data_IF_563593298366
#
_entry.id   IF_563593298366
#
_cell.length_a   1.000
_cell.length_b   1.000
_cell.length_c   1.000
_cell.angle_alpha   90.00
_cell.angle_beta   90.00
_cell.angle_gamma   90.00
#
_symmetry.space_group_name_H-M   'P 1'
#
loop_
_entity.id
_entity.type
_entity.pdbx_description
1 polymer ?
#
# COMPACT_ATOMS: atom_id res chain seq x y z
N UNK A 1 -18.27 -10.77 11.87
CA UNK A 1 -16.95 -10.10 11.55
C UNK A 1 -16.82 -8.46 12.59
N UNK A 2 -16.25 -8.38 13.20
CA UNK A 2 -15.87 -7.32 14.61
C UNK A 2 -14.94 -6.13 14.45
N UNK A 3 -15.29 -4.86 13.55
CA UNK A 3 -14.43 -3.64 13.47
C UNK A 3 -14.26 -2.69 14.72
N UNK A 4 -12.99 -2.42 15.33
CA UNK A 4 -12.75 -1.48 16.25
C UNK A 4 -11.59 -0.70 15.99
N UNK A 5 -11.72 0.77 16.35
CA UNK A 5 -10.68 1.73 16.33
C UNK A 5 -10.24 1.94 17.94
N UNK A 6 -8.89 1.78 17.80
CA UNK A 6 -7.93 2.26 18.93
C UNK A 6 -6.88 3.46 18.76
N UNK A 7 -6.96 4.44 19.56
CA UNK A 7 -5.95 5.32 20.11
C UNK A 7 -5.21 5.31 20.69
N UNK A 8 -3.89 5.66 20.82
CA UNK A 8 -2.73 5.80 21.61
C UNK A 8 -2.16 6.83 21.34
N UNK A 9 -0.88 7.25 21.79
CA UNK A 9 0.28 7.98 21.54
C UNK A 9 1.13 7.75 20.83
N UNK A 10 1.35 6.31 20.70
CA UNK A 10 2.55 5.05 19.71
C UNK A 10 1.66 4.13 18.92
N UNK A 11 2.18 3.53 17.86
CA UNK A 11 1.12 2.55 17.25
C UNK A 11 1.38 1.33 17.89
N UNK A 12 2.50 1.24 18.24
CA UNK A 12 3.03 -0.13 19.48
C UNK A 12 1.73 0.07 20.84
N UNK A 13 2.12 1.48 21.41
CA UNK A 13 0.56 1.20 22.10
C UNK A 13 -0.45 0.91 21.47
N UNK A 14 -1.29 1.18 20.41
CA UNK A 14 -2.38 0.97 20.36
C UNK A 14 -2.86 -0.45 19.63
N UNK A 15 -1.62 -1.06 19.12
CA UNK A 15 -1.02 -2.72 19.06
C UNK A 15 -1.57 -3.39 20.18
N UNK A 16 -1.06 -2.79 21.48
CA UNK A 16 -0.91 -3.26 22.45
C UNK A 16 -2.67 -3.37 23.43
N UNK A 17 -3.08 -2.42 22.62
CA UNK A 17 -4.85 -2.16 23.57
C UNK A 17 -5.45 -3.29 22.43
N UNK A 18 -5.24 -3.06 21.02
CA UNK A 18 -5.93 -4.28 20.06
C UNK A 18 -5.45 -5.85 20.47
N UNK A 19 -4.55 -6.09 20.67
CA UNK A 19 -4.34 -7.54 21.66
C UNK A 19 -4.70 -7.79 22.86
N UNK A 20 -4.72 -6.93 23.28
CA UNK A 20 -5.73 -6.77 25.08
C UNK A 20 -7.36 -6.60 24.74
N UNK A 21 -7.90 -6.11 23.48
CA UNK A 21 -9.25 -6.36 23.51
C UNK A 21 -9.57 -7.44 22.49
N UNK A 22 -8.76 -7.40 21.13
CA UNK A 22 -9.32 -8.33 20.38
C UNK A 22 -8.68 -9.78 20.40
N UNK A 23 -7.35 -9.79 20.45
CA UNK A 23 -6.47 -10.98 20.60
C UNK A 23 -5.47 -10.96 19.84
N UNK A 24 -4.65 -11.93 19.69
CA UNK A 24 -3.57 -11.78 18.51
C UNK A 24 -3.97 -12.12 17.27
N UNK A 25 -5.04 -12.93 16.92
CA UNK A 25 -5.17 -12.91 15.56
C UNK A 25 -6.31 -11.37 15.13
N UNK A 26 -6.07 -10.36 15.77
CA UNK A 26 -6.69 -9.07 14.79
C UNK A 26 -6.25 -8.76 13.61
N UNK A 27 -6.53 -8.33 12.89
CA UNK A 27 -5.96 -7.58 11.81
C UNK A 27 -6.22 -6.25 11.59
N UNK A 28 -5.08 -5.73 11.63
CA UNK A 28 -4.47 -4.14 11.09
C UNK A 28 -5.57 -3.79 9.94
N UNK A 29 -6.66 -2.64 10.02
CA UNK A 29 -7.34 -2.24 8.65
C UNK A 29 -6.51 -1.30 7.87
N UNK A 30 -6.37 -0.14 9.17
CA UNK A 30 -6.18 0.99 8.65
C UNK A 30 -5.32 1.96 9.61
N UNK A 31 -4.23 2.58 9.63
CA UNK A 31 -3.42 3.32 10.98
C UNK A 31 -3.50 4.97 10.31
N UNK A 32 -3.93 5.51 11.03
CA UNK A 32 -3.98 7.32 10.87
C UNK A 32 -2.91 7.78 12.22
N UNK A 33 -2.58 8.51 11.53
CA UNK A 33 -1.96 9.53 12.46
C UNK A 33 -2.77 11.11 12.56
N UNK A 34 -2.99 11.15 13.74
CA UNK A 34 -3.72 11.78 14.41
C UNK A 34 -3.20 13.43 14.65
N UNK A 35 -3.17 14.34 14.16
CA UNK A 35 -2.28 15.40 14.72
C UNK A 35 -3.60 16.36 15.05
N UNK A 36 -3.27 16.75 16.04
CA UNK A 36 -4.76 17.53 16.74
C UNK A 36 -4.48 18.71 16.63
N UNK A 37 -5.43 19.74 16.41
CA UNK A 37 -5.65 21.00 16.07
C UNK A 37 -6.01 21.28 17.31
N UNK A 38 -6.19 21.15 18.27
CA UNK A 38 -6.84 21.07 19.50
C UNK A 38 -6.67 20.61 21.26
N UNK A 39 -6.17 21.23 22.05
CA UNK A 39 -5.27 21.14 23.10
C UNK A 39 -4.32 19.72 23.74
N UNK A 40 -3.24 20.83 23.88
CA UNK A 40 -2.12 20.22 25.04
C UNK A 40 -1.28 19.08 24.85
N UNK A 41 -0.33 19.71 24.78
CA UNK A 41 1.06 19.24 25.18
C UNK A 41 1.72 17.79 25.12
N UNK A 42 1.05 17.03 24.29
CA UNK A 42 1.52 15.49 24.40
C UNK A 42 1.42 14.86 22.96
N UNK A 43 2.10 15.17 22.33
CA UNK A 43 2.72 15.14 20.66
C UNK A 43 1.26 14.15 19.83
N UNK A 44 2.10 13.26 19.22
CA UNK A 44 1.25 13.06 17.94
C UNK A 44 0.19 12.16 18.59
N UNK A 45 -0.64 11.59 18.26
CA UNK A 45 -1.60 10.40 18.62
C UNK A 45 -1.53 9.46 17.43
N UNK A 46 -1.66 8.31 17.64
CA UNK A 46 -2.10 7.39 16.03
C UNK A 46 -3.75 6.53 16.38
N UNK A 47 -4.51 6.31 15.56
CA UNK A 47 -5.70 6.11 15.84
C UNK A 47 -5.52 4.70 14.54
N UNK A 48 -5.67 3.40 15.14
CA UNK A 48 -5.64 2.09 14.46
C UNK A 48 -6.67 1.30 14.32
N UNK A 49 -7.71 0.98 13.15
CA UNK A 49 -8.17 0.35 13.18
C UNK A 49 -8.13 -0.79 12.88
N UNK A 50 -8.67 -1.66 13.41
CA UNK A 50 -8.35 -3.27 13.24
C UNK A 50 -9.98 -4.51 13.47
N UNK A 51 -10.03 -5.43 12.66
CA UNK A 51 -10.80 -6.44 12.31
C UNK A 51 -10.82 -7.50 13.14
N UNK A 52 -11.51 -8.00 13.52
CA UNK A 52 -11.62 -9.63 13.91
C UNK A 52 -12.58 -10.68 13.73
N UNK A 53 -12.80 -11.58 13.47
CA UNK A 53 -13.77 -12.58 12.85
C UNK A 53 -14.63 -12.76 14.94
N UNK A 54 -16.21 -13.28 14.31
CA UNK A 54 -17.02 -13.07 15.69
C UNK A 54 -16.64 -14.16 16.65
N UNK A 55 -16.35 -15.65 15.79
CA UNK A 55 -15.87 -17.03 15.54
C UNK A 55 -14.53 -16.84 16.65
N UNK A 56 -13.38 -16.43 16.34
CA UNK A 56 -12.03 -15.89 17.13
C UNK A 56 -12.41 -14.98 17.82
N UNK A 57 -13.31 -14.16 18.17
CA UNK A 57 -13.15 -13.31 19.03
C UNK A 57 -13.75 -14.10 20.33
N UNK A 58 -14.78 -15.08 20.36
CA UNK A 58 -15.51 -15.83 21.53
C UNK A 58 -14.37 -16.54 21.99
N UNK A 59 -13.40 -17.19 21.21
CA UNK A 59 -12.55 -18.00 21.67
C UNK A 59 -11.44 -17.35 22.45
N UNK A 60 -11.05 -16.58 22.09
CA UNK A 60 -10.32 -15.31 23.07
C UNK A 60 -10.90 -14.84 24.07
N UNK A 61 -12.12 -14.78 24.00
CA UNK A 61 -13.01 -14.00 25.31
C UNK A 61 -12.94 -15.29 26.60
N UNK A 62 -13.56 -16.55 26.05
CA UNK A 62 -13.16 -17.54 26.68
C UNK A 62 -11.98 -18.02 27.49
N UNK A 63 -10.99 -18.00 26.51
CA UNK A 63 -9.45 -18.07 27.03
C UNK A 63 -9.10 -17.39 28.66
N UNK A 64 -9.76 -16.07 28.13
CA UNK A 64 -9.37 -15.30 29.43
C UNK A 64 -10.00 -15.83 30.93
N UNK A 65 -11.16 -16.31 30.73
CA UNK A 65 -11.80 -16.59 32.14
C UNK A 65 -10.74 -17.98 33.31
N UNK A 66 -9.79 -18.33 32.49
CA UNK A 66 -9.02 -19.47 33.00
C UNK A 66 -7.89 -18.51 33.43
N UNK A 67 -7.59 -17.78 33.31
CA UNK A 67 -6.06 -17.03 34.40
C UNK A 67 -6.17 -16.54 35.27
N UNK A 68 -5.75 -17.02 36.59
CA UNK A 68 -5.70 -16.14 37.93
C UNK A 68 -4.94 -14.94 37.46
N UNK A 69 -5.08 -13.99 37.92
CA UNK A 69 -4.61 -12.88 37.75
C UNK A 69 -3.24 -12.47 39.02
N UNK A 70 -2.28 -12.22 38.81
CA UNK A 70 -0.61 -12.59 39.47
C UNK A 70 -0.67 -10.81 39.28
N UNK A 71 -1.07 -9.98 40.05
CA UNK A 71 -0.90 -8.84 40.07
C UNK A 71 0.05 -8.14 40.36
N UNK A 72 1.41 -8.08 40.11
CA UNK A 72 3.24 -7.88 40.25
C UNK A 72 3.29 -6.61 39.77
N UNK A 73 3.02 -5.61 41.16
CA UNK A 73 3.35 -4.73 41.97
C UNK A 73 4.43 -4.79 42.68
N UNK A 74 5.63 -4.46 41.98
CA UNK A 74 6.87 -4.12 42.81
C UNK A 74 7.15 -2.74 42.25
N UNK A 75 7.13 -1.88 42.44
CA UNK A 75 8.25 -0.58 42.81
C UNK A 75 9.51 -0.81 43.77
N UNK A 76 10.79 -0.95 43.13
CA UNK A 76 11.93 -1.05 44.12
C UNK A 76 12.56 0.55 43.20
N UNK A 77 12.40 1.49 44.28
CA UNK A 77 13.29 2.62 44.44
C UNK A 77 14.70 1.84 44.30
N UNK A 78 15.79 2.77 43.65
CA UNK A 78 17.27 2.07 43.42
C UNK A 78 18.01 3.76 43.38
N UNK A 79 18.22 4.37 44.40
CA UNK A 79 18.89 5.53 43.80
C UNK A 79 20.79 4.66 44.41
N UNK A 80 21.60 4.76 43.78
CA UNK A 80 23.23 5.18 43.71
C UNK A 80 23.66 4.96 42.80
N UNK A 81 24.26 5.97 42.39
CA UNK A 81 25.78 6.58 41.59
C UNK A 81 26.52 5.16 41.59
N UNK A 82 27.38 4.87 40.19
CA UNK A 82 28.64 4.72 39.77
C UNK A 82 28.89 5.34 38.55
N UNK A 83 29.77 6.11 37.88
CA UNK A 83 30.92 6.70 37.13
C UNK A 83 30.33 5.96 35.54
N UNK A 84 30.84 6.84 34.51
CA UNK A 84 30.73 7.17 33.35
C UNK A 84 31.54 6.32 32.73
N UNK A 85 31.07 5.22 32.27
CA UNK A 85 32.55 4.69 31.51
C UNK A 85 32.06 4.82 29.62
N UNK A 86 32.78 5.10 28.70
CA UNK A 86 32.34 5.41 27.59
C UNK A 86 31.49 4.22 27.03
N UNK A 87 30.53 4.33 26.72
CA UNK A 87 29.60 3.46 25.40
C UNK A 87 30.65 3.58 23.73
N UNK A 88 30.92 2.54 23.37
CA UNK A 88 31.60 2.30 22.15
C UNK A 88 30.93 2.61 21.14
N UNK A 89 31.21 4.07 20.27
CA UNK A 89 30.31 3.63 18.96
C UNK A 89 30.46 2.71 18.34
N UNK A 90 29.93 1.93 18.29
CA UNK A 90 29.83 0.61 17.39
C UNK A 90 28.84 1.16 15.98
N UNK A 91 29.89 1.68 15.06
CA UNK A 91 29.92 1.59 13.74
C UNK A 91 28.86 0.68 12.95
N UNK A 92 27.73 1.24 12.73
CA UNK A 92 26.60 0.99 11.76
C UNK A 92 27.35 0.72 10.19
N UNK A 93 28.10 -0.99 10.56
CA UNK A 93 28.53 -1.12 9.66
C UNK A 93 28.14 -2.41 8.34
N UNK A 94 26.40 -2.36 8.38
CA UNK A 94 26.08 -3.26 7.78
C UNK A 94 25.03 -2.62 6.51
N UNK A 95 25.53 -1.88 6.19
CA UNK A 95 24.85 -0.83 4.71
C UNK A 95 25.24 -1.95 3.88
N UNK A 96 26.15 -2.60 3.48
CA UNK A 96 26.73 -3.50 2.34
C UNK A 96 25.85 -4.94 2.11
N UNK A 97 25.35 -5.33 3.79
CA UNK A 97 24.58 -6.25 3.67
C UNK A 97 22.86 -6.43 3.42
N UNK A 98 22.74 -5.36 3.73
CA UNK A 98 21.84 -4.68 3.21
C UNK A 98 21.16 -4.53 2.00
N UNK A 99 22.13 -3.95 1.46
CA UNK A 99 21.86 -3.60 -0.29
C UNK A 99 22.21 -5.13 -0.96
N UNK A 100 23.16 -5.56 -0.65
CA UNK A 100 22.69 -7.72 -1.02
C UNK A 100 21.75 -8.22 -1.07
N UNK A 101 21.01 -8.09 -0.16
CA UNK A 101 19.64 -8.18 0.62
C UNK A 101 18.51 -8.05 -0.50
N UNK A 102 18.81 -6.54 -0.39
CA UNK A 102 17.38 -5.67 -0.98
C UNK A 102 18.30 -6.17 -2.57
N UNK A 103 19.19 -6.08 -3.53
CA UNK A 103 19.30 -6.74 -4.37
C UNK A 103 18.91 -8.05 -4.74
N UNK A 104 19.03 -9.09 -3.76
CA UNK A 104 18.61 -10.21 -3.75
C UNK A 104 17.38 -10.13 -4.00
N UNK A 105 16.36 -9.55 -3.08
CA UNK A 105 15.02 -10.03 -3.36
C UNK A 105 14.74 -9.06 -4.50
N UNK A 106 15.03 -7.72 -4.81
CA UNK A 106 15.14 -7.25 -6.37
C UNK A 106 15.06 -8.05 -7.27
N UNK A 107 16.31 -8.53 -7.84
CA UNK A 107 16.95 -9.59 -8.42
C UNK A 107 15.60 -10.95 -8.65
N UNK A 108 15.29 -11.13 -7.70
CA UNK A 108 14.18 -12.57 -7.44
C UNK A 108 12.97 -12.48 -8.04
N UNK A 109 12.60 -11.24 -8.25
CA UNK A 109 11.22 -10.40 -8.84
C UNK A 109 11.71 -9.81 -10.47
N UNK A 110 12.99 -9.19 -10.20
CA UNK A 110 12.85 -8.48 -11.62
C UNK A 110 14.41 -9.35 -12.35
N UNK A 111 14.26 -9.43 -13.76
CA UNK A 111 15.45 -9.77 -14.55
C UNK A 111 16.57 -9.08 -13.99
N UNK A 112 17.56 -8.74 -13.88
CA UNK A 112 18.84 -7.92 -13.21
C UNK A 112 19.23 -7.06 -14.54
N UNK A 113 19.61 -7.88 -15.74
CA UNK A 113 19.48 -7.26 -17.04
C UNK A 113 18.99 -6.07 -17.25
N UNK A 114 18.22 -5.86 -16.53
CA UNK A 114 17.22 -4.35 -17.35
C UNK A 114 17.99 -2.80 -16.66
N UNK A 115 18.60 -3.23 -15.03
CA UNK A 115 19.11 -2.34 -14.70
C UNK A 115 20.82 -1.65 -15.07
N UNK A 116 21.08 -2.92 -15.59
CA UNK A 116 22.62 -2.63 -16.23
C UNK A 116 22.87 -2.00 -17.33
N UNK A 117 21.58 -1.91 -18.64
CA UNK A 117 22.14 -1.63 -20.11
C UNK A 117 21.57 -0.11 -20.38
N UNK A 118 21.10 0.69 -19.38
CA UNK A 118 20.65 2.25 -19.36
C UNK A 118 21.96 2.98 -19.07
N UNK A 119 22.06 3.67 -19.79
CA UNK A 119 23.18 4.89 -19.80
C UNK A 119 23.10 5.84 -18.39
N UNK A 120 23.67 6.13 -17.93
CA UNK A 120 23.42 7.50 -16.77
C UNK A 120 22.53 8.70 -16.87
N UNK A 121 22.64 8.56 -17.99
CA UNK A 121 22.10 9.88 -18.48
C UNK A 121 20.37 9.92 -18.02
N UNK A 122 20.12 8.61 -18.64
CA UNK A 122 18.57 7.88 -18.76
C UNK A 122 17.92 7.41 -17.89
N UNK A 123 19.02 6.98 -16.68
CA UNK A 123 18.28 6.03 -15.43
C UNK A 123 17.63 7.42 -14.61
N UNK A 124 17.67 8.29 -14.87
CA UNK A 124 16.77 9.66 -13.85
C UNK A 124 15.30 9.51 -14.19
N UNK A 125 15.14 9.59 -15.75
CA UNK A 125 13.88 9.04 -16.37
C UNK A 125 13.36 7.25 -16.03
N UNK A 126 14.02 6.58 -16.28
CA UNK A 126 13.67 5.68 -15.84
C UNK A 126 13.17 5.42 -13.81
N UNK A 127 13.72 5.81 -13.22
CA UNK A 127 13.79 5.86 -11.73
C UNK A 127 12.07 6.65 -11.44
N UNK A 128 11.85 7.73 -12.23
CA UNK A 128 10.42 8.74 -12.30
C UNK A 128 9.55 8.16 -12.83
N UNK A 129 9.89 7.16 -13.82
CA UNK A 129 8.43 6.44 -14.40
C UNK A 129 8.13 4.80 -13.64
N UNK A 130 9.46 4.78 -12.33
CA UNK A 130 8.95 3.40 -11.60
C UNK A 130 8.64 3.95 -10.56
N UNK A 131 8.58 4.95 -10.33
CA UNK A 131 8.05 5.58 -9.06
C UNK A 131 6.31 5.96 -8.97
N UNK A 132 6.48 6.47 -10.28
CA UNK A 132 5.06 6.42 -10.88
C UNK A 132 3.83 5.13 -11.27
N UNK A 133 4.40 4.38 -10.65
CA UNK A 133 3.99 2.74 -10.83
C UNK A 133 3.76 2.46 -12.24
N UNK A 134 4.66 2.81 -12.75
CA UNK A 134 4.72 2.19 -14.49
C UNK A 134 5.38 0.89 -14.64
N UNK A 135 4.69 -0.34 -14.91
CA UNK A 135 5.40 -1.55 -15.15
C UNK A 135 6.91 -0.97 -15.82
N UNK A 136 7.66 -2.34 -14.98
CA UNK A 136 9.06 -2.03 -15.23
C UNK A 136 9.94 -2.16 -17.11
N UNK A 137 8.96 -2.70 -17.39
CA UNK A 137 9.34 -3.80 -19.15
C UNK A 137 8.37 -2.20 -19.64
N UNK A 138 7.76 -1.83 -19.45
CA UNK A 138 7.35 -0.48 -20.07
C UNK A 138 7.85 1.17 -19.54
N UNK A 139 8.54 1.56 -18.77
CA UNK A 139 9.43 1.59 -18.29
C UNK A 139 11.10 2.06 -18.95
N UNK A 140 11.32 0.59 -18.70
CA UNK A 140 12.78 0.24 -19.95
C UNK A 140 12.35 0.68 -21.17
N UNK A 141 11.56 0.07 -22.11
CA UNK A 141 11.13 0.50 -23.25
C UNK A 141 11.28 1.84 -23.35
N UNK A 142 10.67 2.87 -22.81
CA UNK A 142 10.40 4.19 -22.60
C UNK A 142 11.96 4.70 -22.35
N UNK A 143 12.39 4.29 -21.44
CA UNK A 143 13.99 5.20 -21.23
C UNK A 143 14.95 4.32 -22.59
N UNK A 144 14.54 3.00 -23.31
CA UNK A 144 15.17 2.70 -24.34
C UNK A 144 15.48 4.16 -26.03
N UNK A 145 13.83 3.80 -25.82
CA UNK A 145 13.35 4.96 -26.91
C UNK A 145 13.65 6.61 -26.36
N UNK A 146 13.85 7.28 -25.48
CA UNK A 146 14.59 8.36 -25.20
C UNK A 146 16.13 8.23 -25.36
N UNK A 147 16.58 7.26 -25.10
CA UNK A 147 18.31 7.36 -26.02
C UNK A 147 18.38 7.42 -27.24
N UNK A 148 17.69 6.47 -27.61
CA UNK A 148 17.29 6.78 -29.22
C UNK A 148 16.92 7.61 -29.98
N UNK A 149 16.51 9.10 -29.23
CA UNK A 149 15.98 9.98 -29.58
C UNK A 149 16.44 11.07 -29.54
N UNK A 150 17.51 11.04 -28.30
CA UNK A 150 18.33 12.03 -27.58
C UNK A 150 19.33 12.18 -28.63
N UNK A 151 19.06 12.93 -29.55
CA UNK A 151 20.40 13.63 -30.26
C UNK A 151 21.47 14.23 -29.81
N UNK A 152 22.44 14.30 -29.82
CA UNK A 152 23.70 14.72 -29.25
C UNK A 152 24.15 16.37 -28.59
N UNK A 153 22.74 16.78 -28.60
CA UNK A 153 22.57 18.01 -27.80
C UNK A 153 21.09 18.29 -27.21
N UNK A 154 20.47 17.30 -27.62
CA UNK A 154 18.90 17.71 -26.78
C UNK A 154 18.51 17.37 -25.88
N UNK A 155 17.64 17.98 -24.88
CA UNK A 155 17.74 17.71 -23.97
C UNK A 155 17.13 16.45 -23.62
N UNK A 156 17.50 15.73 -22.65
CA UNK A 156 16.83 14.27 -22.53
C UNK A 156 15.79 14.11 -21.98
N UNK A 157 15.13 15.08 -21.14
CA UNK A 157 14.18 14.81 -20.08
C UNK A 157 13.09 15.47 -21.56
N UNK A 158 13.61 16.58 -22.02
CA UNK A 158 12.00 16.63 -23.45
C UNK A 158 12.24 15.91 -24.61
N UNK A 159 12.91 15.20 -24.78
CA UNK A 159 12.96 13.78 -25.04
C UNK A 159 12.64 12.50 -24.45
N UNK A 160 12.38 12.80 -23.63
CA UNK A 160 11.62 11.40 -22.51
C UNK A 160 9.83 11.93 -22.16
N UNK A 161 10.01 13.04 -22.60
CA UNK A 161 8.43 13.95 -22.38
C UNK A 161 7.81 13.43 -23.79
N UNK A 162 8.11 13.63 -24.80
CA UNK A 162 7.95 13.53 -26.04
C UNK A 162 7.86 11.84 -26.36
N UNK A 163 8.53 10.84 -25.61
CA UNK A 163 8.45 9.59 -25.99
C UNK A 163 7.20 9.18 -25.25
N UNK A 164 7.11 9.56 -23.63
CA UNK A 164 5.97 9.68 -22.70
C UNK A 164 4.46 9.74 -23.85
N UNK A 165 4.38 11.03 -24.48
CA UNK A 165 3.09 11.24 -24.84
C UNK A 165 2.96 10.56 -25.49
N UNK A 166 3.87 10.20 -26.72
CA UNK A 166 3.75 9.11 -27.67
C UNK A 166 2.78 7.76 -26.91
N UNK A 167 3.68 7.24 -26.67
CA UNK A 167 3.12 6.08 -25.46
C UNK A 167 1.60 6.34 -24.82
N UNK A 168 1.19 7.44 -24.49
CA UNK A 168 0.15 7.36 -23.66
C UNK A 168 -0.29 7.54 -24.85
N UNK A 169 -0.30 8.63 -25.92
CA UNK A 169 -1.56 8.36 -27.22
C UNK A 169 -1.73 7.02 -28.00
N UNK A 170 -0.58 6.40 -27.77
CA UNK A 170 -0.48 5.30 -29.30
C UNK A 170 -1.59 4.43 -27.89
N UNK A 171 -2.01 4.52 -26.54
CA UNK A 171 -2.52 3.48 -25.36
C UNK A 171 -3.92 4.12 -25.63
N UNK A 172 -3.70 5.41 -25.75
CA UNK A 172 -5.26 5.95 -25.85
C UNK A 172 -5.80 6.51 -26.57
N UNK A 173 -5.29 6.16 -27.87
CA UNK A 173 -6.26 6.20 -29.44
C UNK A 173 -7.02 5.57 -29.54
N UNK A 174 -7.23 4.02 -29.13
CA UNK A 174 -8.23 3.05 -29.28
C UNK A 174 -9.91 3.99 -29.08
N UNK A 175 -10.14 4.79 -29.94
CA UNK A 175 -12.02 4.85 -30.45
C UNK A 175 -12.50 3.98 -30.03
N UNK A 176 -12.90 3.59 -28.74
CA UNK A 176 -14.19 2.87 -28.45
C UNK A 176 -15.38 3.83 -28.56
N UNK A 177 -15.77 3.70 -29.46
CA UNK A 177 -17.61 4.11 -29.78
C UNK A 177 -17.98 3.19 -29.27
N UNK A 178 -19.29 3.57 -28.27
CA UNK A 178 -20.31 2.66 -27.33
C UNK A 178 -21.82 3.21 -28.41
N UNK A 179 -22.16 2.60 -28.88
CA UNK A 179 -23.52 2.48 -29.36
C UNK A 179 -24.67 2.25 -28.50
N UNK A 180 -26.02 2.90 -28.80
CA UNK A 180 -26.91 2.67 -28.32
C UNK A 180 -27.23 1.13 -28.57
N UNK A 181 -27.78 0.34 -27.72
CA UNK A 181 -27.85 -1.30 -27.64
C UNK A 181 -26.65 -2.09 -27.55
N UNK A 182 -25.74 -1.89 -27.35
CA UNK A 182 -24.46 -2.61 -27.01
C UNK A 182 -24.40 -2.91 -25.77
N UNK A 183 -24.26 -4.41 -25.25
CA UNK A 183 -24.37 -4.82 -23.96
C UNK A 183 -22.87 -4.91 -23.84
N UNK A 184 -22.30 -4.26 -22.18
CA UNK A 184 -20.87 -4.15 -21.91
C UNK A 184 -20.94 -4.90 -20.37
N UNK A 185 -19.96 -5.52 -20.62
CA UNK A 185 -19.38 -6.29 -19.28
C UNK A 185 -18.39 -5.97 -17.99
N UNK A 186 -18.87 -5.28 -17.41
CA UNK A 186 -17.61 -4.79 -16.30
C UNK A 186 -16.98 -5.93 -15.91
N UNK A 187 -15.85 -6.34 -15.93
CA UNK A 187 -14.72 -7.61 -15.56
C UNK A 187 -13.60 -6.71 -14.20
N UNK A 188 -13.25 -7.23 -13.38
CA UNK A 188 -12.60 -6.86 -12.92
C UNK A 188 -12.02 -7.26 -11.12
N UNK A 189 -10.87 -6.99 -11.04
CA UNK A 189 -10.82 -7.58 -9.20
C UNK A 189 -11.82 -6.77 -8.29
N UNK A 190 -11.83 -7.66 -7.08
CA UNK A 190 -13.01 -7.66 -5.86
C UNK A 190 -12.13 -6.32 -5.62
N UNK A 191 -12.93 -5.10 -5.32
CA UNK A 191 -12.66 -3.70 -4.96
C UNK A 191 -12.11 -2.38 -6.01
N UNK A 192 -12.22 -3.11 -7.15
CA UNK A 192 -11.58 -2.67 -8.09
C UNK A 192 -12.83 -1.14 -8.83
N UNK A 193 -13.72 -0.89 -8.28
CA UNK A 193 -14.64 0.21 -8.50
C UNK A 193 -15.98 -0.02 -9.40
N UNK A 194 -16.29 -1.03 -9.66
CA UNK A 194 -16.98 -1.87 -10.70
C UNK A 194 -18.43 -1.38 -10.65
N UNK A 195 -18.55 -1.57 -9.23
CA UNK A 195 -19.91 -0.66 -8.73
C UNK A 195 -19.88 0.75 -9.18
N UNK A 196 -18.89 1.48 -8.36
CA UNK A 196 -19.10 2.71 -8.65
C UNK A 196 -19.04 3.07 -9.96
N UNK A 197 -18.33 2.96 -11.27
CA UNK A 197 -18.85 3.02 -12.53
C UNK A 197 -20.11 2.87 -13.13
N UNK A 198 -21.11 1.88 -12.28
CA UNK A 198 -22.49 1.60 -12.67
C UNK A 198 -23.37 2.93 -12.61
N UNK A 199 -22.69 3.10 -11.70
CA UNK A 199 -23.59 5.03 -10.84
C UNK A 199 -23.35 5.78 -11.83
N UNK A 200 -21.66 6.08 -11.89
CA UNK A 200 -21.74 7.56 -12.86
C UNK A 200 -21.79 7.22 -14.19
N UNK A 201 -21.55 5.74 -15.31
CA UNK A 201 -22.29 5.97 -16.11
C UNK A 201 -24.36 5.74 -16.41
N UNK A 202 -24.85 5.40 -15.40
CA UNK A 202 -26.40 5.98 -15.16
C UNK A 202 -27.39 7.09 -15.24
N UNK A 203 -26.13 8.38 -15.25
CA UNK A 203 -26.76 9.37 -15.53
C UNK A 203 -27.69 9.95 -16.72
N UNK A 204 -27.87 8.81 -17.96
CA UNK A 204 -28.40 8.57 -18.81
C UNK A 204 -29.68 7.13 -18.26
N UNK A 205 -30.59 7.87 -18.24
CA UNK A 205 -31.73 7.04 -17.72
C UNK A 205 -31.98 5.72 -18.71
N UNK A 206 -31.63 4.29 -18.00
CA UNK A 206 -32.16 3.20 -18.18
C UNK A 206 -32.50 2.32 -17.31
N UNK A 207 -33.97 2.38 -17.17
CA UNK A 207 -34.90 1.33 -16.56
C UNK A 207 -34.82 0.06 -17.33
N UNK A 208 -33.99 -1.09 -16.29
CA UNK A 208 -34.18 -2.20 -16.65
C UNK A 208 -34.88 -2.49 -15.81
N UNK A 209 -36.44 -3.08 -16.48
CA UNK A 209 -37.53 -4.08 -16.45
C UNK A 209 -36.91 -5.54 -16.09
N UNK A 210 -36.86 -6.40 -15.46
CA UNK A 210 -36.96 -7.65 -15.14
C UNK A 210 -38.21 -8.41 -15.82
N UNK A 211 -38.07 -9.28 -17.26
CA UNK A 211 -39.03 -10.24 -16.85
C UNK A 211 -38.32 -11.31 -16.02
N UNK A 212 -39.25 -11.56 -15.69
CA UNK A 212 -39.44 -13.23 -14.47
C UNK A 212 -40.06 -14.01 -16.10
N UNK A 213 -39.53 -15.02 -16.55
CA UNK A 213 -39.35 -15.89 -17.37
C UNK A 213 -40.15 -16.97 -16.47
N UNK A 214 -41.42 -17.39 -16.53
CA UNK A 214 -41.97 -18.54 -16.03
C UNK A 214 -41.79 -20.03 -16.50
N UNK A 215 -40.48 -20.48 -16.53
CA UNK A 215 -40.70 -21.76 -16.87
C UNK A 215 -41.78 -22.60 -16.55
N UNK A 216 -43.06 -22.89 -17.20
CA UNK A 216 -44.48 -23.69 -16.64
C UNK A 216 -43.52 -24.76 -17.44
N UNK A 217 -44.02 -25.91 -16.45
CA UNK A 217 -44.01 -27.75 -16.86
C UNK A 217 -44.98 -27.69 -17.81
N UNK A 218 -45.30 -28.61 -19.18
CA UNK A 218 -45.91 -29.16 -19.75
C UNK A 218 -44.90 -30.47 -20.70
#
# INVERSE_FOLDING_TARGET
MVIKSFSAPTVAAALKKIREELGGDAVVLRTKVCSGKEVSLTGQRFEVTACIDEQELSKHRASRKNKPFVKETSVMKIEKAVDPKPENNKEIKDFAGLEKTLNRILSAHRSPDLFTDLPTEVKPVFLNLIDSDVPVEIAHRMARRTLDSADTGSNIEQAALTVVHDEIGRITSANISIEPGMKIAFVGPSGGGEDIGHGQSGGSTVHQVWPEDKASVA
#
